data_IF_585334727315
#
_entry.id   IF_585334727315
#
_cell.length_a   1.000
_cell.length_b   1.000
_cell.length_c   1.000
_cell.angle_alpha   90.00
_cell.angle_beta   90.00
_cell.angle_gamma   90.00
#
_symmetry.space_group_name_H-M   'P 1'
#
loop_
_entity.id
_entity.type
_entity.pdbx_description
1 polymer ?
#
# COMPACT_ATOMS: atom_id res chain seq x y z
N UNK A 1 -2.50 -14.24 20.46
CA UNK A 1 -2.54 -12.90 20.58
C UNK A 1 -3.78 -11.99 19.76
N UNK A 2 -4.11 -11.02 20.27
CA UNK A 2 -5.45 -10.65 20.16
C UNK A 2 -4.97 -8.99 19.25
N UNK A 3 -4.98 -9.23 18.20
CA UNK A 3 -4.95 -7.87 17.13
C UNK A 3 -6.02 -7.62 17.21
N UNK A 4 -5.63 -6.32 18.69
CA UNK A 4 -7.06 -5.13 18.85
C UNK A 4 -6.75 -4.61 17.65
N UNK A 5 -8.21 -4.06 17.18
CA UNK A 5 -8.18 -3.53 16.13
C UNK A 5 -8.41 -1.66 16.51
N UNK A 6 -7.31 -1.37 16.84
CA UNK A 6 -7.33 0.19 16.76
C UNK A 6 -8.27 1.47 15.95
N UNK A 7 -8.33 1.80 15.98
CA UNK A 7 -9.66 2.56 14.85
C UNK A 7 -8.50 3.38 14.51
N UNK A 8 -7.98 3.37 13.72
CA UNK A 8 -7.36 4.27 12.70
C UNK A 8 -8.26 5.48 12.08
N UNK A 9 -7.84 6.05 11.64
CA UNK A 9 -8.47 7.32 11.09
C UNK A 9 -8.20 6.93 9.35
N UNK A 10 -9.09 7.56 8.40
CA UNK A 10 -8.95 7.37 6.94
C UNK A 10 -7.46 7.71 6.76
N UNK A 11 -6.88 9.15 7.16
CA UNK A 11 -5.80 9.32 6.81
C UNK A 11 -5.06 8.40 7.48
N UNK A 12 -4.72 7.86 8.28
CA UNK A 12 -3.59 6.95 8.99
C UNK A 12 -3.54 5.61 8.05
N UNK A 13 -4.84 4.91 7.12
CA UNK A 13 -4.90 3.84 6.42
C UNK A 13 -4.26 3.97 5.12
N UNK A 14 -4.44 5.33 4.96
CA UNK A 14 -3.86 5.58 3.10
C UNK A 14 -2.35 5.92 3.76
N UNK A 15 -1.96 6.74 4.77
CA UNK A 15 -0.48 6.52 4.92
C UNK A 15 0.15 5.13 4.92
N UNK A 16 -0.28 4.29 5.31
CA UNK A 16 -0.17 3.06 5.46
C UNK A 16 -0.26 2.47 4.14
N UNK A 17 -0.95 3.07 3.59
CA UNK A 17 -1.06 2.21 2.29
C UNK A 17 0.43 2.58 1.14
N UNK A 18 0.66 4.25 1.27
CA UNK A 18 1.50 4.39 1.03
C UNK A 18 3.01 3.64 1.44
N UNK A 19 3.13 3.70 2.45
CA UNK A 19 4.22 3.46 3.10
C UNK A 19 4.56 2.04 2.35
N UNK A 20 3.50 1.03 2.01
CA UNK A 20 3.54 0.03 1.64
C UNK A 20 3.69 -0.30 0.16
N UNK A 21 3.68 0.95 -1.02
CA UNK A 21 4.22 1.03 -1.76
C UNK A 21 5.93 1.20 -1.58
N UNK A 22 6.41 2.23 -1.14
CA UNK A 22 6.95 2.46 -0.83
C UNK A 22 7.99 1.37 -0.73
N UNK A 23 7.68 0.75 0.17
CA UNK A 23 8.72 -0.45 0.74
C UNK A 23 8.93 -1.53 -0.74
N UNK A 24 7.56 -2.03 -1.30
CA UNK A 24 7.43 -2.72 -2.74
C UNK A 24 8.31 -2.10 -3.30
N UNK A 25 8.64 -0.68 -3.60
CA UNK A 25 9.37 -0.19 -4.56
C UNK A 25 10.98 -0.48 -4.02
N UNK A 26 11.08 -0.12 -3.07
CA UNK A 26 12.85 -0.29 -2.40
C UNK A 26 12.64 -2.35 -2.82
N UNK A 27 12.11 -2.88 -2.71
CA UNK A 27 11.98 -4.11 -2.82
C UNK A 27 12.61 -4.02 -4.34
N UNK A 28 12.34 -3.78 -5.23
CA UNK A 28 12.56 -3.48 -6.88
C UNK A 28 13.66 -3.20 -7.04
N UNK A 29 15.05 -2.13 -6.12
CA UNK A 29 15.94 -1.91 -6.35
C UNK A 29 17.03 -2.28 -5.91
N UNK A 30 17.70 -3.32 -6.31
CA UNK A 30 19.08 -3.76 -6.43
C UNK A 30 20.23 -2.77 -5.41
N UNK A 31 19.98 -1.51 -5.46
CA UNK A 31 20.71 -0.76 -4.78
C UNK A 31 20.31 -0.41 -2.96
N UNK A 32 19.16 -0.57 -3.25
CA UNK A 32 18.60 -0.76 -1.74
C UNK A 32 18.30 -1.39 -1.07
N UNK A 33 18.04 -2.85 -1.49
CA UNK A 33 17.35 -4.44 -1.28
C UNK A 33 19.03 -4.98 -1.62
N UNK A 34 19.87 -5.14 -1.65
CA UNK A 34 20.90 -5.88 -2.45
C UNK A 34 20.94 -7.47 -1.82
N UNK A 35 20.33 -7.91 -1.38
CA UNK A 35 20.06 -9.07 -0.68
C UNK A 35 18.82 -10.22 -0.99
N UNK A 36 17.42 -9.50 -1.86
CA UNK A 36 16.53 -9.77 -1.66
C UNK A 36 16.44 -10.60 -2.89
N UNK A 37 15.98 -11.95 -2.64
CA UNK A 37 16.05 -13.12 -4.36
C UNK A 37 14.98 -12.74 -5.03
N UNK A 38 15.54 -12.95 -6.09
CA UNK A 38 14.72 -12.28 -7.58
C UNK A 38 13.70 -12.35 -7.31
N UNK A 39 12.97 -13.95 -6.74
CA UNK A 39 11.34 -13.87 -6.80
C UNK A 39 10.79 -12.96 -5.93
N UNK A 40 11.52 -12.21 -4.99
CA UNK A 40 10.83 -11.53 -4.20
C UNK A 40 10.55 -10.00 -4.87
N UNK A 41 11.98 -10.03 -5.41
CA UNK A 41 11.50 -8.03 -6.72
C UNK A 41 10.56 -8.77 -7.91
N UNK A 42 10.31 -9.78 -8.24
CA UNK A 42 9.74 -10.10 -9.27
C UNK A 42 8.21 -10.15 -8.43
N UNK A 43 7.67 -10.31 -7.24
CA UNK A 43 6.70 -10.28 -7.14
C UNK A 43 6.35 -8.81 -6.34
N UNK A 44 7.13 -8.17 -6.21
CA UNK A 44 7.10 -7.10 -6.23
C UNK A 44 6.91 -6.24 -7.19
N UNK A 45 7.39 -6.15 -8.08
CA UNK A 45 7.20 -5.71 -9.03
C UNK A 45 5.77 -5.93 -9.56
N UNK A 46 5.48 -7.39 -9.52
CA UNK A 46 3.71 -7.84 -10.15
C UNK A 46 2.69 -7.03 -9.78
N UNK A 47 3.10 -6.94 -7.87
CA UNK A 47 2.16 -5.88 -7.02
C UNK A 47 1.76 -4.70 -7.50
N UNK A 48 2.83 -3.85 -8.27
CA UNK A 48 3.26 -2.38 -8.10
C UNK A 48 2.75 -2.50 -9.62
N UNK A 49 2.59 -3.25 -10.08
CA UNK A 49 1.61 -2.89 -11.60
C UNK A 49 0.98 -2.51 -11.43
N UNK A 50 -0.82 -2.74 -10.60
CA UNK A 50 -1.93 -2.07 -10.85
C UNK A 50 -2.03 -1.58 -9.32
N UNK A 51 -0.63 -1.30 -8.58
CA UNK A 51 -0.78 -0.29 -7.49
C UNK A 51 -1.37 0.66 -7.81
N UNK A 52 -1.86 1.36 -7.29
CA UNK A 52 -2.20 2.80 -7.65
C UNK A 52 -1.25 3.87 -7.16
N UNK A 53 -1.42 5.12 -7.52
CA UNK A 53 -0.27 6.42 -7.13
C UNK A 53 -1.37 6.91 -5.81
N UNK A 54 -0.26 7.51 -4.77
CA UNK A 54 -0.78 8.09 -3.56
C UNK A 54 -2.27 8.88 -4.37
N UNK A 55 -2.32 9.99 -5.61
CA UNK A 55 -3.82 10.43 -5.30
C UNK A 55 -4.68 9.89 -5.76
N UNK A 56 -4.39 9.08 -6.49
CA UNK A 56 -5.69 7.74 -6.83
C UNK A 56 -5.86 7.16 -5.80
N UNK A 57 -5.03 6.42 -4.92
CA UNK A 57 -5.71 5.98 -4.01
C UNK A 57 -6.41 6.67 -2.96
N UNK A 58 -5.65 8.12 -2.71
CA UNK A 58 -6.63 8.71 -1.91
C UNK A 58 -8.09 8.69 -2.21
N UNK A 59 -8.35 8.97 -3.90
CA UNK A 59 -9.41 9.10 -4.40
C UNK A 59 -9.95 8.04 -4.09
N UNK A 60 -9.40 6.82 -4.65
CA UNK A 60 -10.70 5.41 -3.97
C UNK A 60 -11.57 5.00 -2.76
N UNK A 61 -10.12 5.48 -1.83
CA UNK A 61 -10.63 5.21 -0.32
C UNK A 61 -11.79 6.53 0.22
N UNK A 62 -11.59 7.61 -0.48
CA UNK A 62 -12.46 8.33 0.08
C UNK A 62 -14.23 8.25 -1.04
N UNK A 63 -13.89 7.54 -1.84
CA UNK A 63 -14.94 6.65 -3.07
C UNK A 63 -15.72 5.62 -2.63
N UNK A 64 -15.08 5.13 -1.67
CA UNK A 64 -15.31 3.49 -1.18
C UNK A 64 -16.35 4.43 0.42
N UNK A 65 -15.69 4.86 0.83
CA UNK A 65 -16.25 5.49 2.12
C UNK A 65 -17.92 6.68 2.02
N UNK A 66 -17.57 6.90 0.87
CA UNK A 66 -18.77 7.74 0.56
C UNK A 66 -19.73 7.19 0.01
N UNK A 67 -19.34 6.06 -0.82
CA UNK A 67 -20.73 5.16 -1.27
C UNK A 67 -20.82 4.25 -0.11
N UNK A 68 -20.08 3.57 0.92
CA UNK A 68 -20.49 2.77 1.90
C UNK A 68 -21.34 3.41 3.14
N UNK A 69 -21.16 4.72 3.16
CA UNK A 69 -21.78 5.17 4.28
C UNK A 69 -23.07 6.23 3.93
N UNK A 70 -23.30 6.63 2.97
CA UNK A 70 -23.80 7.34 2.15
C UNK A 70 -25.21 6.82 1.65
N UNK A 71 -26.21 7.54 2.19
CA UNK A 71 -27.89 6.57 2.19
C UNK A 71 -28.46 7.17 0.78
#
# INVERSE_FOLDING_TARGET
>A
MKLRQPISTAHQKVSAVVATRNYLLRLTSPQETPRIPREVRREARALLRHYPVDHELKEAIEQYYEKKYST
#
